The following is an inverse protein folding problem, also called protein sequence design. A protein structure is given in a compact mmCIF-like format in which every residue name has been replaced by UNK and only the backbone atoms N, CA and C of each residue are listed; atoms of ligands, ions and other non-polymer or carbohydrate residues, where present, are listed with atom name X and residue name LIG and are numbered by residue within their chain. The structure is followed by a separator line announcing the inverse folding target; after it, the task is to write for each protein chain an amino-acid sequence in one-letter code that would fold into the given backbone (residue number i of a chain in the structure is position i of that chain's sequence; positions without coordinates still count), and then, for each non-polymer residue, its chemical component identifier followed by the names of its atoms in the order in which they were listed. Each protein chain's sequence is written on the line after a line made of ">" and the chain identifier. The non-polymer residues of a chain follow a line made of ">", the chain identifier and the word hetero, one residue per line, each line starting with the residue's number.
data_IF_942286581852
#
_entry.id   IF_942286581852
#
_cell.length_a   1.000
_cell.length_b   1.000
_cell.length_c   1.000
_cell.angle_alpha   90.00
_cell.angle_beta   90.00
_cell.angle_gamma   90.00
#
_symmetry.space_group_name_H-M   'P 1'
#
loop_
_entity.id
_entity.type
_entity.pdbx_description
1 polymer ?
#
# COMPACT_ATOMS: atom_id res chain seq x y z
N UNK A 1 11.67 35.88 12.93
CA UNK A 1 12.21 34.54 13.76
C UNK A 1 12.90 33.81 12.94
N UNK A 2 13.95 33.43 12.68
CA UNK A 2 14.07 32.06 11.54
C UNK A 2 13.51 30.99 11.66
N UNK A 3 13.20 30.15 10.50
CA UNK A 3 12.55 29.23 10.34
C UNK A 3 12.76 27.85 10.38
N UNK A 4 12.43 27.66 11.86
CA UNK A 4 13.23 26.54 12.42
C UNK A 4 12.62 25.25 11.72
N UNK A 5 12.05 25.29 10.25
CA UNK A 5 11.71 24.21 9.40
C UNK A 5 13.16 23.52 8.97
N UNK A 6 14.39 24.46 9.01
CA UNK A 6 15.70 24.35 8.04
C UNK A 6 16.76 23.52 8.26
N UNK A 7 16.36 22.95 9.70
CA UNK A 7 17.26 21.77 9.76
C UNK A 7 16.93 20.39 10.61
N UNK A 8 15.87 20.13 10.87
CA UNK A 8 15.23 18.94 11.12
C UNK A 8 15.08 18.06 10.13
N UNK A 9 14.93 16.45 10.71
CA UNK A 9 15.03 15.52 10.23
C UNK A 9 14.23 15.48 8.34
N UNK A 10 12.55 16.14 8.74
CA UNK A 10 11.75 16.56 7.83
C UNK A 10 12.72 17.01 6.87
N UNK A 11 13.26 18.27 7.27
CA UNK A 11 14.09 18.73 5.79
C UNK A 11 14.79 18.40 5.33
N UNK A 12 15.55 17.47 5.95
CA UNK A 12 16.79 16.71 5.35
C UNK A 12 16.24 15.70 4.14
N UNK A 13 14.88 15.41 4.56
CA UNK A 13 14.14 13.98 3.90
C UNK A 13 14.28 14.93 2.68
N UNK A 14 13.08 15.75 2.85
CA UNK A 14 12.73 17.01 1.95
C UNK A 14 13.63 17.88 0.54
N UNK A 15 15.09 17.55 0.98
CA UNK A 15 15.92 18.34 0.32
C UNK A 15 16.77 16.92 -0.33
N UNK A 16 16.52 16.04 0.43
CA UNK A 16 17.30 14.36 -0.27
C UNK A 16 16.63 13.77 -1.10
N UNK A 17 14.73 14.20 -1.43
CA UNK A 17 14.37 13.31 -1.97
C UNK A 17 14.46 13.78 -3.31
N UNK A 18 14.38 14.96 -3.47
CA UNK A 18 14.43 16.13 -4.77
C UNK A 18 15.95 15.82 -5.66
N UNK A 19 17.11 15.82 -4.49
CA UNK A 19 18.63 15.32 -5.07
C UNK A 19 18.69 14.04 -5.70
N UNK A 20 19.18 13.40 -7.14
CA UNK A 20 18.88 11.81 -7.01
C UNK A 20 19.90 11.05 -6.73
N UNK A 21 20.93 12.35 -6.06
CA UNK A 21 22.44 11.59 -6.08
C UNK A 21 22.74 11.24 -4.46
N UNK A 22 21.59 11.73 -3.52
CA UNK A 22 20.68 10.87 -2.33
C UNK A 22 20.45 9.50 -2.63
N UNK A 23 21.01 8.56 -2.25
CA UNK A 23 20.43 7.20 -2.16
C UNK A 23 19.22 7.02 -1.23
N UNK A 24 18.52 6.21 -2.24
CA UNK A 24 17.37 6.12 -1.71
C UNK A 24 17.18 5.26 0.44
N UNK A 25 17.96 4.60 -0.22
CA UNK A 25 18.57 3.89 1.04
C UNK A 25 18.97 4.66 2.23
N UNK A 26 18.94 5.80 2.17
CA UNK A 26 19.60 6.86 3.54
C UNK A 26 18.29 7.44 3.89
N UNK A 27 17.66 8.16 2.89
CA UNK A 27 16.08 8.77 2.82
C UNK A 27 15.28 8.09 3.90
N UNK A 28 15.26 6.22 3.62
CA UNK A 28 14.56 5.76 4.04
C UNK A 28 14.95 5.21 5.89
N UNK A 29 16.21 4.97 5.98
CA UNK A 29 17.10 5.23 7.10
C UNK A 29 16.42 6.56 8.24
N UNK A 30 16.56 7.49 7.45
CA UNK A 30 15.77 9.10 7.91
C UNK A 30 14.36 8.85 8.06
N UNK A 31 13.52 8.28 7.37
CA UNK A 31 12.45 7.55 7.57
C UNK A 31 12.08 7.30 8.41
N UNK A 32 12.72 6.11 8.94
CA UNK A 32 12.73 4.81 10.17
C UNK A 32 12.71 6.01 11.73
N UNK A 33 13.96 7.04 11.41
CA UNK A 33 14.18 7.68 12.72
C UNK A 33 13.03 8.75 12.91
N UNK A 34 12.52 9.45 11.36
CA UNK A 34 11.99 10.57 11.59
C UNK A 34 10.24 9.70 12.04
N UNK A 35 9.68 8.39 12.21
CA UNK A 35 9.07 7.84 12.37
C UNK A 35 8.50 7.57 14.06
N UNK A 36 9.93 7.08 13.99
CA UNK A 36 10.63 7.02 15.82
C UNK A 36 10.10 8.14 16.93
N UNK A 37 10.99 9.24 16.04
CA UNK A 37 10.20 10.87 16.81
C UNK A 37 8.88 10.95 16.72
N UNK A 38 7.81 10.77 15.64
CA UNK A 38 6.50 10.71 15.35
C UNK A 38 5.93 9.87 16.50
N UNK A 39 6.58 8.84 16.88
CA UNK A 39 5.69 7.68 17.49
C UNK A 39 4.84 6.77 16.48
N UNK A 40 4.86 7.05 15.11
CA UNK A 40 4.48 6.30 14.27
C UNK A 40 5.17 4.96 13.50
N UNK A 41 4.36 3.96 14.33
CA UNK A 41 5.22 2.57 13.63
C UNK A 41 4.46 2.21 12.29
N UNK A 42 3.39 2.58 11.70
CA UNK A 42 3.43 2.54 10.46
C UNK A 42 4.54 2.60 9.71
N UNK A 43 4.94 4.12 9.71
CA UNK A 43 5.73 4.92 8.89
C UNK A 43 7.09 4.49 9.17
N UNK A 44 7.30 3.48 10.46
CA UNK A 44 9.08 3.33 10.62
C UNK A 44 8.81 1.39 9.63
N UNK A 45 7.84 0.58 10.03
CA UNK A 45 7.44 -0.54 9.17
C UNK A 45 7.30 -0.37 7.72
N UNK A 46 6.12 0.65 6.98
CA UNK A 46 6.81 0.78 5.58
C UNK A 46 8.24 1.31 5.80
N UNK A 47 9.04 1.84 5.76
CA UNK A 47 10.83 2.13 5.56
C UNK A 47 11.45 1.01 5.56
N UNK A 48 11.19 0.45 6.62
CA UNK A 48 11.42 -0.94 7.21
C UNK A 48 11.58 -1.84 5.41
N UNK A 49 10.39 -2.27 5.43
CA UNK A 49 10.23 -3.12 4.13
C UNK A 49 10.46 -2.56 2.96
N UNK A 50 10.60 -0.83 2.97
CA UNK A 50 10.93 -0.39 1.35
C UNK A 50 12.85 -0.60 1.68
N UNK A 51 13.18 -0.79 2.36
CA UNK A 51 15.17 -0.85 2.61
C UNK A 51 15.25 -2.57 2.73
N UNK A 52 14.52 -3.52 3.37
CA UNK A 52 14.96 -4.52 3.33
C UNK A 52 14.02 -5.93 2.50
N UNK A 53 12.90 -5.03 1.92
CA UNK A 53 12.28 -6.02 1.25
C UNK A 53 10.83 -6.48 2.19
N UNK A 54 9.87 -6.89 1.09
CA UNK A 54 8.54 -7.35 1.81
C UNK A 54 8.37 -8.99 1.96
N UNK A 55 7.84 -9.48 3.46
CA UNK A 55 7.86 -10.98 3.10
C UNK A 55 6.56 -11.54 2.33
N UNK A 56 6.00 -10.94 1.59
CA UNK A 56 4.46 -11.57 1.45
C UNK A 56 4.07 -10.32 0.11
N UNK A 57 3.85 -11.18 -1.00
CA UNK A 57 3.17 -10.38 -2.07
C UNK A 57 1.85 -9.74 -1.90
N UNK A 58 1.07 -9.90 -0.91
CA UNK A 58 -0.39 -9.39 -0.50
C UNK A 58 0.15 -8.00 0.18
N UNK A 59 1.53 -7.98 0.75
CA UNK A 59 1.92 -6.59 1.83
C UNK A 59 2.95 -5.64 0.91
N UNK A 60 2.79 -6.15 -0.88
CA UNK A 60 3.57 -4.88 -1.10
C UNK A 60 2.77 -4.14 -2.22
N UNK A 61 3.37 -3.04 -2.49
CA UNK A 61 2.79 -1.58 -2.74
C UNK A 61 2.35 -1.66 -4.50
N UNK A 62 1.32 -1.69 -4.95
CA UNK A 62 1.13 -1.40 -6.39
C UNK A 62 2.13 -0.93 -7.38
N UNK A 63 2.79 0.02 -6.79
CA UNK A 63 4.15 0.93 -6.99
C UNK A 63 5.10 -0.25 -7.75
N UNK A 64 5.17 -1.47 -7.15
CA UNK A 64 6.36 -2.59 -7.12
C UNK A 64 5.86 -3.18 -7.80
N UNK A 65 4.31 -3.25 -8.70
CA UNK A 65 4.72 -3.94 -9.61
C UNK A 65 4.61 -3.79 -11.12
N UNK A 66 5.63 -4.76 -11.67
CA UNK A 66 5.68 -4.68 -13.38
C UNK A 66 5.58 -6.01 -14.04
N UNK A 67 4.71 -4.61 -15.27
CA UNK A 67 4.44 -6.00 -16.38
C UNK A 67 5.88 -7.12 -16.48
N UNK A 68 5.82 -7.96 -16.74
CA UNK A 68 6.78 -9.28 -16.90
C UNK A 68 6.81 -10.16 -17.92
N UNK A 69 7.55 -10.87 -18.27
CA UNK A 69 7.25 -11.63 -19.41
C UNK A 69 7.43 -12.74 -18.45
N UNK A 70 6.76 -13.86 -18.34
CA UNK A 70 6.93 -15.23 -17.73
C UNK A 70 7.26 -15.90 -18.80
N UNK A 71 8.93 -16.44 -18.50
CA UNK A 71 9.45 -17.41 -19.48
C UNK A 71 10.13 -18.23 -18.96
N UNK A 72 9.81 -19.93 -19.70
CA UNK A 72 10.56 -21.21 -19.41
C UNK A 72 11.68 -21.55 -20.56
N UNK A 73 12.73 -22.17 -19.52
CA UNK A 73 13.87 -22.82 -19.96
C UNK A 73 13.36 -24.12 -20.37
N UNK A 74 13.20 -24.27 -21.59
CA UNK A 74 13.09 -25.48 -22.43
C UNK A 74 14.39 -26.11 -23.22
N UNK A 75 14.76 -27.55 -21.94
CA UNK A 75 15.97 -28.39 -22.11
C UNK A 75 15.32 -29.75 -22.92
N UNK A 76 16.54 -30.61 -23.31
CA UNK A 76 16.32 -32.21 -23.27
C UNK A 76 16.15 -32.69 -21.89
N UNK A 77 15.96 -34.13 -21.88
CA UNK A 77 15.90 -34.83 -20.49
C UNK A 77 17.49 -34.83 -20.00
N UNK A 78 18.46 -34.85 -20.72
CA UNK A 78 19.56 -34.72 -19.95
C UNK A 78 20.29 -33.49 -19.61
N UNK A 79 19.18 -32.31 -19.77
CA UNK A 79 19.23 -31.29 -19.19
C UNK A 79 20.52 -29.95 -20.15
N UNK A 80 20.44 -30.61 -21.76
CA UNK A 80 21.50 -29.93 -22.62
C UNK A 80 20.03 -29.00 -23.71
N UNK A 81 20.73 -28.47 -24.44
CA UNK A 81 20.60 -27.73 -25.36
C UNK A 81 19.06 -26.63 -25.32
N UNK A 82 19.75 -26.14 -24.02
CA UNK A 82 18.61 -25.18 -23.46
C UNK A 82 18.15 -24.17 -24.51
N UNK A 83 16.31 -23.82 -24.33
CA UNK A 83 15.96 -22.69 -25.05
C UNK A 83 14.95 -21.88 -24.37
N UNK A 84 15.03 -20.69 -24.89
CA UNK A 84 14.13 -19.84 -23.66
C UNK A 84 12.80 -19.59 -24.32
N UNK A 85 11.54 -19.62 -23.88
CA UNK A 85 10.31 -19.55 -24.44
C UNK A 85 9.60 -18.62 -23.79
N UNK A 86 8.96 -17.47 -23.81
CA UNK A 86 7.99 -16.68 -23.21
C UNK A 86 6.42 -17.37 -23.70
N UNK A 87 5.45 -16.79 -22.49
CA UNK A 87 4.68 -18.06 -22.59
C UNK A 87 3.41 -17.17 -21.45
N UNK A 88 2.36 -17.71 -21.85
CA UNK A 88 1.16 -16.73 -20.75
C UNK A 88 0.37 -17.88 -20.32
N UNK A 89 -0.67 -17.97 -19.66
CA UNK A 89 -1.57 -18.82 -19.03
C UNK A 89 -2.51 -19.44 -20.30
N UNK A 90 -2.62 -18.58 -21.29
CA UNK A 90 -3.10 -19.14 -22.59
C UNK A 90 -2.84 -20.98 -23.03
N UNK A 91 -1.56 -20.67 -22.73
CA UNK A 91 -0.64 -22.19 -22.96
C UNK A 91 -1.87 -23.50 -22.31
N UNK A 92 -2.24 -23.01 -21.15
CA UNK A 92 -3.15 -24.34 -20.41
C UNK A 92 -4.72 -24.40 -21.03
N UNK A 93 -4.77 -25.60 -20.31
CA UNK A 93 -6.08 -25.73 -20.93
C UNK A 93 -7.09 -24.96 -19.69
N UNK A 94 -8.26 -24.67 -20.32
CA UNK A 94 -9.54 -23.69 -19.77
C UNK A 94 -9.66 -24.19 -18.00
N UNK A 95 -9.52 -25.43 -17.88
CA UNK A 95 -9.36 -26.01 -16.24
C UNK A 95 -8.29 -25.47 -15.41
N UNK A 96 -7.18 -25.62 -16.14
CA UNK A 96 -5.65 -25.68 -15.16
C UNK A 96 -5.73 -24.17 -15.55
N UNK A 97 -5.71 -23.16 -16.22
CA UNK A 97 -5.93 -22.04 -16.23
C UNK A 97 -6.53 -21.64 -14.95
N UNK A 98 -7.66 -21.75 -15.07
CA UNK A 98 -9.03 -20.93 -13.73
C UNK A 98 -7.69 -21.93 -12.40
N UNK A 99 -6.85 -22.55 -12.09
CA UNK A 99 -6.58 -22.92 -10.70
C UNK A 99 -4.79 -22.20 -10.73
N UNK A 100 -4.85 -22.04 -12.48
CA UNK A 100 -3.55 -21.03 -12.03
C UNK A 100 -3.77 -19.32 -11.50
N UNK A 101 -4.72 -18.87 -12.19
CA UNK A 101 -5.29 -17.68 -11.65
C UNK A 101 -5.74 -17.47 -10.32
N UNK A 102 -6.34 -18.45 -9.56
CA UNK A 102 -6.46 -18.52 -8.33
C UNK A 102 -4.83 -18.71 -7.93
N UNK A 103 -4.25 -19.24 -7.89
CA UNK A 103 -2.83 -19.64 -7.02
C UNK A 103 -1.76 -18.37 -7.92
N UNK A 104 -1.34 -18.02 -8.90
CA UNK A 104 -0.71 -17.32 -8.91
C UNK A 104 -1.42 -16.26 -10.14
N UNK A 105 -0.39 -14.85 -9.73
CA UNK A 105 -0.62 -13.79 -10.58
C UNK A 105 0.63 -14.26 -11.89
N UNK A 106 0.01 -14.37 -12.88
CA UNK A 106 1.03 -14.17 -14.04
C UNK A 106 0.90 -13.44 -15.23
N UNK A 107 0.18 -12.16 -14.89
CA UNK A 107 0.38 -11.19 -15.56
C UNK A 107 1.68 -10.12 -15.28
N UNK A 108 1.74 -9.60 -13.87
CA UNK A 108 2.66 -8.88 -13.20
C UNK A 108 4.02 -9.41 -12.12
N UNK A 109 5.02 -8.86 -12.42
CA UNK A 109 6.14 -9.72 -11.33
C UNK A 109 6.18 -8.55 -10.37
N UNK A 110 6.26 -9.16 -8.93
CA UNK A 110 6.10 -7.97 -7.96
C UNK A 110 7.60 -8.26 -7.81
N UNK A 111 8.20 -6.97 -7.41
CA UNK A 111 9.53 -6.44 -6.84
C UNK A 111 9.71 -6.29 -5.40
N UNK A 112 9.63 -8.12 -4.64
CA UNK A 112 9.46 -7.70 -3.40
C UNK A 112 11.12 -7.59 -2.56
N UNK A 113 12.25 -7.58 -3.38
CA UNK A 113 13.10 -6.96 -3.30
C UNK A 113 13.39 -5.51 -2.04
N UNK A 114 14.42 -5.59 -1.35
CA UNK A 114 14.90 -4.04 -0.58
C UNK A 114 15.51 -3.57 -1.54
N UNK A 115 15.30 -2.23 -0.92
CA UNK A 115 15.92 -0.74 -2.32
C UNK A 115 17.47 -1.52 -2.95
N UNK A 116 18.08 -1.54 -1.67
CA UNK A 116 19.94 -1.79 -2.24
C UNK A 116 19.83 -3.01 -3.25
N UNK A 117 18.95 -4.17 -3.59
CA UNK A 117 19.09 -5.27 -3.58
C UNK A 117 18.79 -4.65 -5.05
N UNK A 118 17.70 -4.19 -5.25
CA UNK A 118 17.39 -3.21 -6.49
C UNK A 118 17.95 -2.34 -7.30
N UNK A 119 18.79 -1.54 -6.34
CA UNK A 119 19.82 -0.37 -6.92
C UNK A 119 21.00 -1.05 -7.66
N UNK A 120 21.59 -2.29 -6.99
CA UNK A 120 22.26 -3.17 -7.51
C UNK A 120 21.96 -3.75 -8.50
N UNK A 121 20.55 -4.24 -8.66
CA UNK A 121 20.09 -4.67 -10.06
C UNK A 121 19.83 -3.93 -11.04
N UNK A 122 19.60 -2.54 -10.85
CA UNK A 122 19.24 -1.79 -11.74
C UNK A 122 20.48 -0.94 -12.23
N UNK A 123 21.95 -0.95 -11.53
CA UNK A 123 23.51 -0.61 -11.97
C UNK A 123 24.15 -1.80 -12.55
N UNK A 124 23.53 -3.09 -12.97
CA UNK A 124 24.07 -4.19 -13.40
C UNK A 124 24.17 -4.32 -15.09
N UNK A 125 25.21 -4.32 -15.85
CA UNK A 125 24.96 -3.93 -17.37
C UNK A 125 24.58 -5.48 -17.93
N UNK A 126 22.95 -5.65 -17.62
CA UNK A 126 22.31 -6.53 -18.00
C UNK A 126 21.07 -5.77 -18.72
N UNK A 127 20.64 -6.32 -20.01
CA UNK A 127 19.06 -6.21 -19.99
C UNK A 127 18.17 -6.35 -19.47
N UNK A 128 18.57 -8.12 -18.85
CA UNK A 128 16.93 -8.36 -18.52
C UNK A 128 17.27 -9.13 -17.41
N UNK A 129 16.78 -9.33 -16.12
CA UNK A 129 16.98 -9.75 -14.60
C UNK A 129 15.91 -11.16 -14.52
N UNK A 130 16.43 -12.22 -14.17
CA UNK A 130 15.68 -13.61 -13.79
C UNK A 130 14.83 -13.21 -12.19
N UNK A 131 13.28 -13.30 -12.22
CA UNK A 131 13.37 -13.54 -10.50
C UNK A 131 12.77 -15.14 -10.89
N UNK A 132 12.70 -15.54 -9.98
CA UNK A 132 12.22 -17.19 -9.67
C UNK A 132 11.58 -16.71 -8.66
N UNK A 133 9.75 -16.91 -9.00
CA UNK A 133 8.70 -16.84 -7.87
C UNK A 133 8.54 -17.99 -7.24
N UNK A 134 8.15 -18.00 -5.54
CA UNK A 134 8.05 -19.63 -5.49
C UNK A 134 6.81 -20.19 -6.02
N UNK A 135 6.46 -20.19 -6.88
CA UNK A 135 5.51 -20.80 -7.58
C UNK A 135 6.02 -21.54 -8.87
N UNK A 136 7.07 -21.30 -8.86
CA UNK A 136 7.72 -21.00 -9.88
C UNK A 136 7.96 -22.63 -10.48
N UNK A 137 8.25 -23.36 -9.08
CA UNK A 137 8.08 -25.20 -9.49
C UNK A 137 6.63 -25.91 -9.46
N UNK A 138 6.01 -25.16 -9.45
CA UNK A 138 4.51 -25.89 -9.29
C UNK A 138 3.73 -25.68 -11.00
N UNK A 139 4.58 -24.31 -11.28
CA UNK A 139 4.24 -24.12 -13.16
C UNK A 139 4.78 -25.13 -13.96
N UNK A 140 6.83 -25.28 -13.80
CA UNK A 140 7.21 -26.23 -13.90
C UNK A 140 6.73 -27.51 -14.74
N UNK A 141 6.05 -27.87 -13.47
CA UNK A 141 5.80 -29.01 -13.34
C UNK A 141 4.77 -29.31 -13.73
N UNK A 142 3.50 -28.84 -14.07
CA UNK A 142 2.08 -28.59 -14.74
C UNK A 142 2.82 -28.37 -16.35
N UNK A 143 3.63 -27.33 -16.94
CA UNK A 143 3.75 -27.51 -18.17
C UNK A 143 4.53 -28.83 -18.70
N UNK A 144 5.68 -29.73 -18.01
CA UNK A 144 5.91 -30.68 -17.99
C UNK A 144 4.93 -31.90 -18.24
N UNK A 145 3.82 -32.00 -17.35
CA UNK A 145 3.30 -33.12 -17.29
C UNK A 145 2.44 -32.72 -18.43
N UNK A 146 1.80 -31.94 -19.21
CA UNK A 146 0.93 -31.29 -19.89
C UNK A 146 1.16 -31.08 -21.35
N UNK A 147 2.43 -30.46 -21.69
CA UNK A 147 2.37 -29.49 -22.52
C UNK A 147 3.89 -30.03 -23.04
N UNK A 148 4.85 -31.08 -22.95
CA UNK A 148 6.39 -31.01 -23.25
C UNK A 148 6.01 -32.34 -24.05
N UNK A 149 6.84 -32.08 -25.56
CA UNK A 149 7.07 -33.19 -25.82
C UNK A 149 7.86 -34.58 -25.28
N UNK A 150 8.21 -35.52 -25.88
CA UNK A 150 8.54 -36.99 -25.22
C UNK A 150 10.28 -36.91 -25.18
N UNK A 151 11.01 -35.85 -25.57
CA UNK A 151 12.13 -35.55 -25.23
C UNK A 151 12.58 -33.99 -24.35
N UNK A 152 11.80 -33.09 -24.05
CA UNK A 152 11.96 -31.87 -24.00
C UNK A 152 11.80 -32.30 -22.03
N UNK A 153 12.15 -31.40 -21.81
CA UNK A 153 11.59 -30.65 -20.26
C UNK A 153 11.52 -28.98 -19.82
N UNK A 154 10.35 -28.13 -19.41
CA UNK A 154 10.70 -27.53 -18.29
C UNK A 154 11.94 -27.52 -17.62
N UNK A 155 13.10 -27.30 -16.96
CA UNK A 155 14.25 -26.85 -16.16
C UNK A 155 13.96 -25.93 -15.18
N UNK A 156 13.36 -24.35 -15.71
CA UNK A 156 13.28 -23.35 -15.07
C UNK A 156 11.96 -22.56 -15.63
N UNK A 157 11.60 -21.96 -14.77
CA UNK A 157 10.40 -20.84 -14.67
C UNK A 157 10.83 -19.56 -14.12
N UNK A 158 10.07 -18.24 -14.66
CA UNK A 158 11.13 -17.40 -14.28
C UNK A 158 10.58 -16.18 -14.97
N UNK A 159 10.20 -15.03 -14.16
CA UNK A 159 10.02 -13.63 -15.07
C UNK A 159 11.32 -13.59 -15.17
N UNK A 160 11.19 -12.81 -16.77
CA UNK A 160 12.14 -12.17 -17.75
C UNK A 160 11.74 -10.23 -17.57
N UNK A 161 12.35 -9.79 -16.34
CA UNK A 161 11.91 -8.60 -16.09
C UNK A 161 12.88 -7.46 -16.47
N UNK A 162 12.84 -6.25 -17.55
CA UNK A 162 13.82 -5.91 -17.98
C UNK A 162 14.14 -4.92 -17.06
N UNK A 163 15.67 -4.46 -16.97
CA UNK A 163 16.63 -3.60 -15.86
C UNK A 163 15.83 -2.40 -16.21
N UNK A 164 14.99 -1.22 -17.22
CA UNK A 164 14.43 -0.45 -16.94
C UNK A 164 13.16 -0.66 -16.67
N UNK A 165 12.72 -1.73 -16.33
CA UNK A 165 10.98 -1.54 -15.53
C UNK A 165 11.92 -1.92 -14.00
N UNK A 166 12.89 -2.13 -13.48
CA UNK A 166 13.52 -2.01 -12.33
C UNK A 166 14.09 -0.75 -12.11
N UNK A 167 14.76 -0.11 -12.93
CA UNK A 167 14.63 1.80 -12.94
C UNK A 167 13.41 2.26 -12.51
N UNK A 168 12.56 2.07 -13.12
CA UNK A 168 11.14 2.69 -13.08
C UNK A 168 10.32 2.35 -11.53
N UNK A 169 11.03 1.30 -11.27
CA UNK A 169 10.19 0.96 -9.75
C UNK A 169 11.22 1.85 -8.75
N UNK A 170 12.83 2.16 -8.98
CA UNK A 170 12.91 3.13 -8.19
C UNK A 170 12.35 4.24 -8.30
N UNK A 171 12.44 5.22 -9.44
CA UNK A 171 11.60 6.14 -9.73
C UNK A 171 10.07 6.06 -9.04
N UNK A 172 9.44 5.33 -8.92
CA UNK A 172 8.08 5.18 -8.35
C UNK A 172 8.31 5.49 -6.84
N UNK A 173 9.28 4.38 -6.28
CA UNK A 173 9.67 4.33 -4.58
C UNK A 173 9.88 5.98 -4.19
N UNK A 174 10.96 6.50 -4.99
CA UNK A 174 11.30 8.35 -4.31
C UNK A 174 10.28 9.09 -4.77
N UNK A 175 9.27 8.50 -5.93
CA UNK A 175 7.79 9.44 -6.08
C UNK A 175 6.93 8.80 -4.69
N UNK A 176 6.78 7.91 -4.31
CA UNK A 176 6.16 7.99 -2.88
C UNK A 176 6.77 8.25 -2.00
N UNK A 177 8.06 8.31 -2.04
CA UNK A 177 9.00 9.41 -1.28
C UNK A 177 8.44 10.40 -0.71
N UNK A 178 8.50 10.89 -2.04
CA UNK A 178 8.46 12.61 -2.17
C UNK A 178 6.77 13.08 -1.52
N UNK A 179 5.56 11.65 -2.27
CA UNK A 179 4.43 12.60 -2.05
C UNK A 179 4.10 11.99 -0.14
N UNK A 180 4.79 11.01 -0.02
CA UNK A 180 5.07 10.72 1.95
C UNK A 180 5.61 12.27 2.45
N UNK A 181 6.58 13.15 1.91
CA UNK A 181 6.95 13.93 2.67
C UNK A 181 6.22 15.75 2.18
N UNK A 182 5.85 15.27 1.38
CA UNK A 182 4.32 16.64 1.38
C UNK A 182 3.10 16.35 1.61
N UNK A 183 2.60 15.28 1.99
CA UNK A 183 1.99 15.28 3.23
C UNK A 183 2.30 15.40 4.74
N UNK A 184 3.50 14.63 4.95
CA UNK A 184 4.43 15.08 6.49
C UNK A 184 3.62 17.01 6.27
N UNK A 185 4.27 17.46 5.89
CA UNK A 185 4.79 18.72 5.30
C UNK A 185 3.43 19.76 5.68
N UNK A 186 2.24 19.04 5.25
CA UNK A 186 1.17 19.71 4.63
C UNK A 186 0.28 19.50 6.45
N UNK A 187 0.42 18.06 6.66
CA UNK A 187 0.02 18.11 7.85
C UNK A 187 0.35 18.44 9.18
N UNK A 188 1.42 18.94 9.42
CA UNK A 188 2.51 19.36 10.53
C UNK A 188 2.61 20.61 10.66
N UNK A 189 2.22 21.25 11.37
CA UNK A 189 2.14 22.39 11.99
C UNK A 189 3.57 23.27 11.54
N UNK A 190 3.46 24.33 11.19
CA UNK A 190 4.69 25.24 10.68
C UNK A 190 5.81 25.85 12.05
N UNK A 191 5.29 25.50 13.57
CA UNK A 191 5.97 25.65 14.36
C UNK A 191 6.57 24.16 15.16
N UNK A 192 6.30 22.84 14.57
CA UNK A 192 6.31 21.64 14.81
C UNK A 192 7.90 21.71 13.81
N UNK A 193 8.45 20.92 14.18
CA UNK A 193 10.00 20.20 13.69
C UNK A 193 9.33 18.42 13.02
N UNK A 194 8.74 18.26 13.98
CA UNK A 194 8.59 16.69 13.86
C UNK A 194 6.84 16.59 13.81
N UNK A 195 6.25 15.59 13.07
CA UNK A 195 4.87 15.11 13.00
C UNK A 195 4.50 14.70 14.10
N UNK A 196 3.24 14.97 14.17
CA UNK A 196 2.51 14.24 15.25
C UNK A 196 2.50 12.58 14.67
N UNK A 197 2.14 11.56 15.38
CA UNK A 197 1.53 10.72 14.92
C UNK A 197 0.88 10.15 14.31
N UNK A 198 -0.46 10.87 14.31
CA UNK A 198 -1.88 11.02 13.22
C UNK A 198 -1.38 11.35 12.04
N UNK A 199 -0.59 12.26 12.27
CA UNK A 199 -0.25 12.99 10.52
C UNK A 199 1.04 12.36 9.82
N UNK A 200 2.05 11.50 10.85
CA UNK A 200 3.21 10.62 10.34
C UNK A 200 1.73 9.17 9.60
N UNK A 201 1.06 8.45 10.16
CA UNK A 201 -0.07 7.73 9.91
C UNK A 201 -0.90 7.61 8.70
N UNK A 202 -1.27 9.11 8.39
CA UNK A 202 -1.99 9.19 7.54
C UNK A 202 -1.40 9.23 6.44
N UNK A 203 0.02 10.21 6.38
CA UNK A 203 0.78 10.34 5.31
C UNK A 203 1.44 8.92 4.66
N UNK A 204 1.25 7.94 5.22
CA UNK A 204 1.82 6.41 4.77
C UNK A 204 0.91 5.76 4.47
N UNK A 205 -0.69 5.97 4.85
CA UNK A 205 -1.56 5.42 4.76
C UNK A 205 -1.66 6.07 2.99
N UNK A 206 -1.76 7.22 2.79
CA UNK A 206 -1.52 7.68 1.42
C UNK A 206 -0.85 6.86 0.99
N UNK A 207 0.27 7.19 0.63
CA UNK A 207 1.27 6.71 0.10
C UNK A 207 1.02 5.26 -0.16
N UNK A 208 1.03 4.33 0.67
CA UNK A 208 0.49 2.66 0.12
C UNK A 208 -0.57 2.84 -0.44
N UNK A 209 -1.93 2.88 0.10
CA UNK A 209 -3.13 2.61 -0.74
C UNK A 209 -3.81 3.76 -1.97
N UNK A 210 -3.01 4.54 -2.08
CA UNK A 210 -2.88 6.03 -3.01
C UNK A 210 -4.21 6.71 -2.78
N UNK A 211 -5.01 6.43 -1.88
CA UNK A 211 -6.49 7.20 -1.32
C UNK A 211 -5.78 8.12 -0.84
N UNK A 212 -6.45 9.53 -1.34
CA UNK A 212 -6.30 10.59 -0.88
C UNK A 212 -7.86 10.86 0.11
N UNK A 213 -8.11 9.82 0.87
CA UNK A 213 -9.18 9.60 1.96
C UNK A 213 -8.72 10.76 3.18
N UNK A 214 -8.85 11.92 3.33
CA UNK A 214 -8.61 12.23 4.54
C UNK A 214 -9.09 12.21 5.37
N UNK A 215 -8.75 11.70 6.30
CA UNK A 215 -9.51 10.91 7.64
C UNK A 215 -9.25 11.84 8.58
N UNK A 216 -9.91 12.84 8.17
CA UNK A 216 -9.71 14.25 9.20
C UNK A 216 -10.47 13.43 10.40
N UNK A 217 -9.47 12.86 11.79
CA UNK A 217 -9.87 12.81 12.75
C UNK A 217 -10.17 13.97 13.68
N UNK A 218 -11.22 14.50 14.02
CA UNK A 218 -10.83 15.94 14.88
C UNK A 218 -11.64 15.32 16.41
N UNK A 219 -11.17 14.70 17.03
CA UNK A 219 -11.03 14.40 18.75
C UNK A 219 -11.54 15.92 19.13
N UNK A 220 -12.73 16.11 19.51
CA UNK A 220 -12.76 17.14 20.39
C UNK A 220 -13.71 16.78 21.82
N UNK A 221 -12.94 17.37 22.91
CA UNK A 221 -13.19 16.85 24.15
C UNK A 221 -14.53 17.81 24.10
N UNK A 222 -15.15 17.00 24.74
CA UNK A 222 -16.31 18.06 25.06
C UNK A 222 -16.23 18.49 26.48
N UNK A 223 -16.60 19.69 27.04
CA UNK A 223 -16.55 20.19 28.58
C UNK A 223 -17.06 18.98 30.07
N UNK A 224 -18.08 17.92 29.71
CA UNK A 224 -18.71 17.21 30.13
C UNK A 224 -18.23 15.47 29.89
N UNK A 225 -16.69 15.32 29.40
CA UNK A 225 -16.24 13.70 29.64
C UNK A 225 -16.78 13.07 28.42
N UNK A 226 -17.40 13.50 27.30
CA UNK A 226 -17.50 12.89 26.24
C UNK A 226 -17.02 13.04 25.28
N UNK A 227 -16.37 12.17 24.11
CA UNK A 227 -15.34 12.68 23.36
C UNK A 227 -16.11 12.00 21.91
N UNK A 228 -16.09 13.79 21.45
CA UNK A 228 -16.68 13.67 20.03
C UNK A 228 -15.72 12.89 18.28
N UNK A 229 -16.05 12.07 18.27
CA UNK A 229 -14.93 11.63 17.00
C UNK A 229 -15.83 11.98 15.60
N UNK A 230 -15.34 13.07 15.07
CA UNK A 230 -16.13 13.24 13.28
C UNK A 230 -14.81 12.86 12.23
N UNK A 231 -15.67 11.64 11.94
CA UNK A 231 -14.52 10.97 10.58
C UNK A 231 -15.46 11.43 9.70
N UNK A 232 -14.12 12.59 8.65
CA UNK A 232 -14.77 12.96 7.31
C UNK A 232 -14.23 12.30 6.81
N UNK A 233 -14.87 11.05 5.63
CA UNK A 233 -14.17 10.09 4.43
C UNK A 233 -14.86 10.44 3.50
N UNK A 234 -15.05 11.11 2.45
CA UNK A 234 -15.04 11.01 0.92
C UNK A 234 -15.21 9.62 0.21
N UNK A 235 -14.78 8.64 1.10
CA UNK A 235 -14.53 7.32 0.29
C UNK A 235 -14.62 6.71 1.54
N UNK A 236 -15.88 5.48 0.98
CA UNK A 236 -16.23 3.95 1.61
C UNK A 236 -16.09 3.51 2.62
N UNK A 237 -15.94 4.39 3.74
CA UNK A 237 -15.38 3.51 5.03
C UNK A 237 -16.74 2.63 5.78
N UNK A 238 -16.68 1.99 6.10
CA UNK A 238 -17.61 0.93 6.42
C UNK A 238 -18.23 1.72 8.01
N UNK A 239 -19.51 1.03 8.60
CA UNK A 239 -20.22 2.06 9.21
C UNK A 239 -19.64 2.34 10.56
N UNK A 240 -19.59 3.43 10.98
CA UNK A 240 -19.16 3.85 11.93
C UNK A 240 -20.40 4.60 12.78
N UNK A 241 -19.70 3.67 14.22
CA UNK A 241 -20.68 3.64 15.31
C UNK A 241 -20.35 4.77 16.46
N UNK A 242 -21.73 5.73 16.97
CA UNK A 242 -20.88 7.28 17.91
C UNK A 242 -21.84 7.24 18.86
N UNK A 243 -21.26 6.35 20.06
CA UNK A 243 -22.47 6.62 21.22
C UNK A 243 -22.05 7.55 22.42
N UNK A 244 -23.12 8.25 22.97
CA UNK A 244 -22.90 9.20 24.21
C UNK A 244 -23.98 9.99 24.23
N UNK A 245 -24.56 11.39 25.05
CA UNK A 245 -25.43 11.98 25.21
C UNK A 245 -24.79 12.99 24.41
N UNK A 246 -25.74 13.66 23.51
CA UNK A 246 -25.92 14.40 22.09
C UNK A 246 -24.64 14.12 21.31
N UNK A 247 -24.57 12.76 20.79
CA UNK A 247 -23.30 12.34 19.69
C UNK A 247 -24.41 12.54 18.71
N UNK A 248 -23.11 13.02 17.48
CA UNK A 248 -23.61 13.60 15.55
C UNK A 248 -22.65 12.58 15.19
N UNK A 249 -23.72 12.42 13.67
CA UNK A 249 -22.92 11.22 12.78
C UNK A 249 -23.25 11.70 11.03
N UNK A 250 -22.73 12.12 10.07
CA UNK A 250 -22.58 12.51 9.50
C UNK A 250 -22.10 11.59 8.37
N UNK A 251 -22.58 11.10 7.17
CA UNK A 251 -22.56 9.88 6.29
C UNK A 251 -23.13 8.90 6.55
N UNK A 252 -22.62 6.98 6.31
CA UNK A 252 -23.43 6.26 6.42
C UNK A 252 -22.96 5.89 8.05
N UNK A 253 -23.87 5.82 8.88
CA UNK A 253 -23.47 5.81 10.36
C UNK A 253 -24.75 5.36 11.28
N UNK A 254 -24.42 4.81 13.03
CA UNK A 254 -25.32 4.99 13.48
C UNK A 254 -25.23 5.72 14.90
N UNK A 255 -25.90 6.48 15.19
CA UNK A 255 -25.75 7.43 16.55
C UNK A 255 -26.39 6.60 17.47
N UNK A 256 -26.04 6.90 19.34
CA UNK A 256 -27.19 6.61 19.82
C UNK A 256 -26.51 6.85 21.37
N UNK A 257 -27.48 7.47 21.86
CA UNK A 257 -27.40 8.31 23.54
C UNK A 257 -28.69 9.59 23.40
N UNK A 258 -28.83 10.23 24.60
CA UNK A 258 -29.60 10.99 24.12
C UNK A 258 -29.30 12.01 23.29
N UNK A 259 -30.19 12.89 22.93
CA UNK A 259 -30.15 13.95 21.78
C UNK A 259 -29.18 13.46 20.68
N UNK A 260 -29.46 12.00 20.36
CA UNK A 260 -28.04 11.97 19.22
C UNK A 260 -28.98 12.31 17.33
N UNK A 261 -28.11 12.66 17.10
CA UNK A 261 -28.17 13.47 15.53
C UNK A 261 -27.31 12.65 14.47
N UNK A 262 -28.63 11.99 13.32
CA UNK A 262 -27.92 11.58 11.83
C UNK A 262 -28.44 12.34 11.11
N UNK A 263 -27.25 12.67 10.07
CA UNK A 263 -27.00 13.20 8.70
C UNK A 263 -26.85 12.47 7.72
N UNK A 264 -27.96 12.16 6.54
CA UNK A 264 -27.52 11.14 5.72
C UNK A 264 -28.53 9.72 5.70
N UNK A 265 -27.96 8.86 5.07
CA UNK A 265 -28.58 7.14 5.35
C UNK A 265 -28.32 6.32 6.50
N UNK A 266 -29.39 6.61 7.57
CA UNK A 266 -29.17 6.08 8.66
C UNK A 266 -29.60 5.79 9.67
N UNK A 267 -29.23 5.40 11.48
CA UNK A 267 -30.29 5.03 12.27
C UNK A 267 -29.70 5.84 13.29
N UNK A 268 -30.62 6.42 13.86
CA UNK A 268 -30.53 6.95 15.33
C UNK A 268 -31.77 6.39 16.30
N UNK A 269 -31.24 6.53 17.52
CA UNK A 269 -31.51 5.84 18.79
C UNK A 269 -31.11 6.27 20.28
N UNK A 270 -32.59 6.91 20.45
CA UNK A 270 -32.37 7.31 21.75
C UNK A 270 -33.45 8.25 22.23
N UNK A 271 -33.28 8.94 23.52
CA UNK A 271 -34.67 9.95 23.68
C UNK A 271 -34.24 11.16 22.83
N UNK A 272 -34.82 11.65 21.86
CA UNK A 272 -35.11 12.64 21.13
C UNK A 272 -33.91 12.73 20.15
N UNK A 273 -33.79 11.46 19.81
CA UNK A 273 -33.33 11.24 18.39
C UNK A 273 -33.89 11.75 17.09
N UNK A 274 -32.98 12.46 16.46
CA UNK A 274 -33.06 13.00 14.81
C UNK A 274 -32.39 12.36 13.74
N UNK A 275 -33.12 12.11 12.67
CA UNK A 275 -32.51 11.67 11.41
C UNK A 275 -33.01 12.70 10.35
N UNK A 276 -31.93 13.08 9.52
CA UNK A 276 -32.15 14.23 8.58
C UNK A 276 -31.70 13.15 7.01
N UNK A 277 -32.61 13.05 6.17
CA UNK A 277 -31.92 12.02 4.89
C UNK A 277 -33.03 10.65 5.38
N UNK A 278 -32.71 9.87 4.46
CA UNK A 278 -33.39 8.63 4.84
C UNK A 278 -32.95 7.40 5.52
N UNK A 279 -34.03 7.12 6.64
CA UNK A 279 -34.69 6.73 7.13
C UNK A 279 -34.52 5.43 8.45
N UNK A 280 -34.38 5.55 9.60
CA UNK A 280 -34.88 4.65 10.72
C UNK A 280 -34.66 5.37 12.10
N UNK A 281 -35.47 5.67 12.47
CA UNK A 281 -35.69 5.94 14.29
C UNK A 281 -35.89 5.01 15.33
N UNK A 282 -35.44 5.34 16.27
CA UNK A 282 -36.36 4.13 17.54
C UNK A 282 -36.05 4.85 18.78
N UNK A 283 -37.42 5.09 19.30
CA UNK A 283 -37.49 5.75 21.07
C UNK A 283 -38.48 7.06 20.99
N UNK A 284 -38.33 7.24 21.75
CA UNK A 284 -39.00 8.69 21.90
C UNK A 284 -38.63 9.49 20.66
N UNK A 285 -39.50 9.86 19.75
CA UNK A 285 -39.30 10.97 18.44
C UNK A 285 -39.70 12.12 18.58
N UNK A 286 -39.24 13.41 18.22
CA UNK A 286 -39.05 14.73 18.27
C UNK A 286 -39.47 14.97 16.79
N UNK A 287 -39.09 14.07 15.16
CA UNK A 287 -39.25 14.97 14.55
C UNK A 287 -38.46 13.43 13.37
N UNK A 288 -39.30 12.53 12.42
CA UNK A 288 -38.48 11.87 11.72
C UNK A 288 -39.17 12.63 9.80
#
# INVERSE_FOLDING_TARGET
>A
MANKRGSGLLAQIEAGVVDHRVPLSSLLQNCIVLGGQAGSEKMRDWARQELHGYAGAETVPDYRHVPAALTARITNRAGYNGMTQRFDDSVFAPQIREIIREKVDVQDAILSQGIGQLEAMASEDTDEHRLVPEWAGFIAEMLNQYHMAPNSRVADVYWSVPSTAIQGVLVRIRTALADLVAELITLTPQDQEVPDRAAADQAVQFVVTGDRSVINYTVQQAADGGTNVTVNSESAAGPVTVSGAQSSAIGSQTASGANSSVVGRQEASGAAASVVGGQACSGRILGC
#
